data_IF_220208999788
#
_entry.id   IF_220208999788
#
_cell.length_a   1.000
_cell.length_b   1.000
_cell.length_c   1.000
_cell.angle_alpha   90.00
_cell.angle_beta   90.00
_cell.angle_gamma   90.00
#
_symmetry.space_group_name_H-M   'P 1'
#
loop_
_entity.id
_entity.type
_entity.pdbx_description
1 polymer ?
#
# COMPACT_ATOMS: atom_id res chain seq x y z
N UNK A 1 -7.88 15.15 -8.74
CA UNK A 1 -9.04 14.57 -7.95
C UNK A 1 -8.88 13.33 -8.07
N UNK A 2 -8.69 12.02 -6.84
CA UNK A 2 -7.95 11.06 -6.85
C UNK A 2 -9.43 9.84 -7.44
N UNK A 3 -9.51 9.14 -7.89
CA UNK A 3 -10.58 8.09 -8.66
C UNK A 3 -10.78 7.33 -7.60
N UNK A 4 -9.93 7.15 -6.33
CA UNK A 4 -10.57 6.49 -5.04
C UNK A 4 -11.77 7.04 -4.25
N UNK A 5 -11.76 7.99 -4.53
CA UNK A 5 -12.25 9.37 -3.75
C UNK A 5 -14.13 8.32 -4.70
N UNK A 6 -14.30 8.24 -5.95
CA UNK A 6 -15.39 7.46 -6.19
C UNK A 6 -15.90 6.35 -5.69
N UNK A 7 -14.96 5.18 -5.02
CA UNK A 7 -15.36 3.81 -4.23
C UNK A 7 -15.85 4.42 -3.22
N UNK A 8 -16.08 3.36 -3.32
CA UNK A 8 -17.45 3.33 -1.34
C UNK A 8 -16.28 2.71 -0.40
N UNK A 9 -16.82 2.95 1.03
CA UNK A 9 -15.76 2.43 1.75
C UNK A 9 -15.52 0.90 2.03
N UNK A 10 -16.40 -0.03 1.36
CA UNK A 10 -16.41 -1.32 1.37
C UNK A 10 -15.44 -1.81 0.32
N UNK A 11 -15.15 -1.09 -1.44
CA UNK A 11 -14.47 -0.70 -2.31
C UNK A 11 -13.37 -0.47 -1.89
N UNK A 12 -13.27 0.68 -1.57
CA UNK A 12 -11.69 0.90 -0.69
C UNK A 12 -11.00 0.39 0.22
N UNK A 13 -11.77 -0.54 0.88
CA UNK A 13 -10.93 -1.59 1.47
C UNK A 13 -10.26 -2.89 0.85
N UNK A 14 -11.37 -3.09 -0.18
CA UNK A 14 -10.89 -4.04 -0.93
C UNK A 14 -9.58 -3.40 -1.51
N UNK A 15 -10.09 -2.53 -2.13
CA UNK A 15 -8.50 -2.29 -2.59
C UNK A 15 -7.48 -1.82 -2.24
N UNK A 16 -7.52 -1.38 -1.28
CA UNK A 16 -6.16 -1.38 -0.12
C UNK A 16 -5.67 -2.77 0.37
N UNK A 17 -6.64 -3.50 0.45
CA UNK A 17 -6.19 -4.66 0.78
C UNK A 17 -5.16 -5.69 0.11
N UNK A 18 -5.56 -5.42 -1.29
CA UNK A 18 -4.61 -5.98 -2.65
C UNK A 18 -3.95 -5.09 -3.27
N UNK A 19 -3.68 -3.74 -3.52
CA UNK A 19 -3.41 -3.08 -3.85
C UNK A 19 -1.45 -2.74 -3.79
N UNK A 20 -0.63 -3.46 -2.60
CA UNK A 20 0.58 -3.61 -2.88
C UNK A 20 0.82 -4.88 -3.26
N UNK A 21 0.06 -6.18 -3.12
CA UNK A 21 0.19 -7.32 -3.73
C UNK A 21 0.14 -7.36 -5.08
N UNK A 22 -0.40 -6.99 -5.67
CA UNK A 22 -0.74 -6.18 -6.91
C UNK A 22 0.25 -5.12 -7.72
N UNK A 23 0.89 -4.26 -7.30
CA UNK A 23 2.26 -3.60 -7.40
C UNK A 23 3.53 -4.55 -7.60
N UNK A 24 3.57 -5.24 -6.47
CA UNK A 24 4.31 -6.10 -6.41
C UNK A 24 4.92 -6.97 -7.98
N UNK A 25 3.15 -7.49 -7.98
CA UNK A 25 3.10 -8.47 -9.31
C UNK A 25 3.79 -7.68 -10.40
N UNK A 26 3.63 -6.27 -10.48
CA UNK A 26 3.36 -5.37 -11.62
C UNK A 26 2.52 -5.09 -12.38
N UNK A 27 1.12 -4.81 -11.73
CA UNK A 27 0.23 -4.51 -12.26
C UNK A 27 0.49 -2.88 -11.80
N UNK A 28 0.01 -2.22 -13.31
CA UNK A 28 0.34 -0.46 -13.33
C UNK A 28 -1.41 0.00 -12.53
N UNK A 29 -1.42 -0.10 -11.51
CA UNK A 29 -2.15 0.88 -10.85
C UNK A 29 -2.42 2.71 -10.94
N UNK A 30 -1.45 2.92 -11.28
CA UNK A 30 -1.92 4.65 -12.14
C UNK A 30 -2.12 4.72 -13.17
N UNK A 31 -2.39 3.73 -13.92
CA UNK A 31 -2.66 3.84 -15.19
C UNK A 31 -4.09 4.00 -15.23
N UNK A 32 -4.60 5.22 -16.42
CA UNK A 32 -6.11 5.59 -16.21
C UNK A 32 -6.85 4.71 -16.62
N UNK A 33 -6.57 3.90 -17.74
CA UNK A 33 -7.43 2.76 -18.41
C UNK A 33 -7.38 1.55 -16.96
N UNK A 34 -6.62 1.74 -16.15
CA UNK A 34 -6.69 -0.10 -15.03
C UNK A 34 -7.17 0.78 -14.23
N UNK A 35 -7.51 2.12 -13.71
CA UNK A 35 -8.31 2.23 -12.67
C UNK A 35 -9.65 2.84 -13.31
N UNK A 36 -10.47 3.46 -14.26
CA UNK A 36 -11.40 3.29 -14.47
C UNK A 36 -11.87 1.66 -14.92
N UNK A 37 -11.03 0.77 -15.23
CA UNK A 37 -11.19 -0.65 -15.53
C UNK A 37 -11.75 -1.42 -14.05
N UNK A 38 -11.07 -0.79 -12.75
CA UNK A 38 -11.29 -0.99 -11.72
C UNK A 38 -12.53 -0.47 -10.96
N UNK A 39 -13.01 1.05 -11.40
CA UNK A 39 -14.12 1.57 -11.17
C UNK A 39 -15.43 0.91 -11.77
N UNK A 40 -15.27 0.65 -13.08
CA UNK A 40 -16.22 0.07 -13.92
C UNK A 40 -16.99 -1.30 -13.14
N UNK A 41 -15.41 -2.02 -13.11
CA UNK A 41 -16.30 -3.50 -12.28
C UNK A 41 -15.90 -3.58 -10.76
N UNK A 42 -16.54 -2.49 -10.05
CA UNK A 42 -15.96 -3.02 -8.69
C UNK A 42 -17.14 -4.11 -8.09
N UNK A 43 -17.97 -4.44 -8.57
CA UNK A 43 -18.82 -5.74 -8.56
C UNK A 43 -18.05 -7.18 -8.39
N UNK A 44 -16.92 -6.92 -9.57
CA UNK A 44 -16.11 -8.31 -9.49
C UNK A 44 -14.61 -8.08 -8.98
N UNK A 45 -14.26 -7.31 -8.69
CA UNK A 45 -13.01 -6.52 -8.20
C UNK A 45 -12.13 -6.80 -7.00
N UNK A 46 -12.77 -7.53 -6.20
CA UNK A 46 -11.85 -8.74 -5.23
C UNK A 46 -11.47 -9.93 -5.66
N UNK A 47 -12.53 -10.64 -6.58
CA UNK A 47 -12.69 -11.83 -7.26
C UNK A 47 -11.18 -11.48 -8.44
N UNK A 48 -11.35 -10.42 -9.13
CA UNK A 48 -10.33 -10.05 -9.77
C UNK A 48 -8.89 -10.30 -9.58
N UNK A 49 -8.79 -9.22 -8.50
CA UNK A 49 -7.70 -8.81 -7.54
C UNK A 49 -7.31 -10.66 -7.10
N UNK A 50 -8.14 -11.25 -6.37
CA UNK A 50 -7.66 -12.45 -5.77
C UNK A 50 -7.27 -13.68 -7.01
N UNK A 51 -8.02 -13.19 -8.04
CA UNK A 51 -7.85 -14.56 -9.43
C UNK A 51 -5.90 -13.96 -10.27
N UNK A 52 -5.93 -12.59 -10.35
CA UNK A 52 -4.66 -12.01 -10.78
C UNK A 52 -3.14 -12.55 -9.76
N UNK A 53 -3.53 -12.52 -8.31
CA UNK A 53 -2.74 -12.77 -7.33
C UNK A 53 -2.71 -14.59 -7.87
N UNK A 54 -3.43 -15.20 -7.62
CA UNK A 54 -3.87 -16.75 -7.62
C UNK A 54 -2.75 -17.21 -8.95
N UNK A 55 -3.34 -16.60 -10.65
CA UNK A 55 -1.88 -16.98 -11.58
C UNK A 55 -0.69 -16.46 -11.31
N UNK A 56 -0.33 -15.46 -10.79
CA UNK A 56 1.44 -14.98 -10.20
C UNK A 56 1.92 -15.88 -9.33
N UNK A 57 1.04 -16.33 -8.23
CA UNK A 57 1.60 -17.43 -7.35
C UNK A 57 1.64 -18.64 -7.95
N UNK A 58 1.26 -19.36 -9.18
CA UNK A 58 1.05 -20.68 -9.99
C UNK A 58 2.25 -20.02 -11.30
N UNK A 59 2.77 -19.03 -10.96
CA UNK A 59 4.07 -18.67 -12.08
C UNK A 59 3.72 -18.98 -13.11
N UNK A 60 2.28 -18.45 -13.90
CA UNK A 60 2.01 -18.34 -14.77
C UNK A 60 1.81 -16.72 -15.66
N UNK A 61 1.14 -16.17 -14.91
CA UNK A 61 1.47 -14.18 -14.98
C UNK A 61 2.17 -14.26 -15.88
N UNK A 62 1.67 -13.73 -17.47
CA UNK A 62 2.72 -13.22 -18.19
C UNK A 62 2.76 -11.60 -18.00
N UNK A 63 1.45 -11.28 -18.49
CA UNK A 63 1.15 -9.80 -18.43
C UNK A 63 0.07 -9.13 -17.28
N UNK A 64 0.77 -8.81 -16.36
CA UNK A 64 -0.09 -7.99 -14.86
C UNK A 64 -1.04 -7.53 -14.91
N UNK A 65 -0.94 -6.46 -15.67
CA UNK A 65 -1.48 -5.15 -15.81
C UNK A 65 -2.96 -5.80 -16.74
N UNK A 66 -2.78 -6.34 -18.24
CA UNK A 66 -3.76 -6.97 -19.24
C UNK A 66 -4.75 -7.90 -18.78
N UNK A 67 -3.66 -8.75 -17.79
CA UNK A 67 -4.79 -9.67 -17.27
C UNK A 67 -5.84 -9.26 -16.04
N UNK A 68 -5.20 -8.29 -15.50
CA UNK A 68 -6.35 -7.89 -14.57
C UNK A 68 -7.66 -7.40 -14.70
N UNK A 69 -7.26 -6.26 -16.37
CA UNK A 69 -8.20 -5.77 -16.58
C UNK A 69 -9.20 -6.97 -17.29
N UNK A 70 -8.70 -7.82 -18.08
CA UNK A 70 -9.53 -9.12 -18.41
C UNK A 70 -10.16 -9.26 -17.40
N UNK A 71 -9.42 -9.93 -17.00
CA UNK A 71 -10.37 -10.32 -15.19
C UNK A 71 -11.29 -9.74 -14.68
N UNK A 72 -11.42 -8.25 -14.63
CA UNK A 72 -12.49 -6.94 -13.99
C UNK A 72 -13.60 -7.57 -15.47
N UNK A 73 -13.00 -7.15 -16.56
CA UNK A 73 -14.27 -6.83 -17.57
C UNK A 73 -14.76 -8.50 -17.58
N UNK A 74 -14.82 -9.37 -17.24
CA UNK A 74 -14.79 -11.12 -17.65
C UNK A 74 -15.33 -11.78 -16.49
N UNK A 75 -15.45 -10.86 -15.14
CA UNK A 75 -15.77 -11.10 -13.94
C UNK A 75 -15.65 -12.20 -13.29
N UNK A 76 -13.60 -12.81 -13.73
CA UNK A 76 -12.97 -14.08 -13.21
C UNK A 76 -13.59 -14.38 -11.83
N UNK A 77 -13.59 -15.52 -11.77
CA UNK A 77 -14.05 -16.07 -10.20
C UNK A 77 -12.44 -16.54 -9.39
N UNK A 78 -11.92 -16.66 -8.79
CA UNK A 78 -10.72 -16.75 -7.77
C UNK A 78 -11.30 -18.24 -7.57
N UNK A 79 -10.54 -19.81 -7.26
CA UNK A 79 -11.04 -21.05 -7.14
C UNK A 79 -10.20 -21.47 -6.10
N UNK A 80 -8.89 -20.97 -5.95
CA UNK A 80 -8.01 -21.78 -5.11
C UNK A 80 -7.42 -20.15 -4.36
N UNK A 81 -8.05 -19.50 -4.11
CA UNK A 81 -7.55 -18.72 -3.22
C UNK A 81 -6.99 -19.09 -1.63
N UNK A 82 -5.77 -18.34 -1.39
CA UNK A 82 -5.55 -18.47 0.04
C UNK A 82 -5.30 -17.01 0.42
N UNK A 83 -5.53 -17.10 1.46
CA UNK A 83 -5.52 -15.46 2.23
C UNK A 83 -4.23 -15.04 2.69
N UNK A 84 -3.50 -16.43 3.46
CA UNK A 84 -2.30 -16.72 3.75
C UNK A 84 -1.04 -16.09 2.98
N UNK A 85 -1.91 -15.72 1.43
CA UNK A 85 -0.60 -15.22 0.38
C UNK A 85 -0.65 -14.06 0.87
N UNK A 86 -1.04 -12.88 0.99
CA UNK A 86 -1.43 -11.27 1.56
C UNK A 86 0.10 -11.41 2.42
N UNK A 87 0.43 -12.95 3.27
CA UNK A 87 1.45 -12.61 4.18
C UNK A 87 2.56 -12.18 3.71
N UNK A 88 2.72 -12.40 2.52
CA UNK A 88 4.12 -12.47 1.72
C UNK A 88 4.82 -10.86 2.14
N UNK A 89 6.30 -11.10 2.45
CA UNK A 89 6.56 -9.91 3.29
C UNK A 89 6.54 -8.72 1.92
N UNK A 90 6.56 -9.11 0.56
CA UNK A 90 6.58 -8.74 -0.32
C UNK A 90 5.74 -7.77 -0.84
N UNK A 91 4.51 -8.55 -0.50
CA UNK A 91 3.24 -7.42 -0.59
C UNK A 91 3.01 -6.88 1.11
N UNK A 92 3.72 -6.56 1.61
CA UNK A 92 3.43 -5.73 2.51
C UNK A 92 3.22 -4.28 2.25
N UNK A 93 2.62 -3.70 3.03
CA UNK A 93 2.39 -1.99 2.84
C UNK A 93 3.86 -1.34 3.35
N UNK A 94 4.13 -0.52 2.59
CA UNK A 94 5.27 0.77 2.74
C UNK A 94 5.03 0.95 4.52
N UNK A 95 3.83 1.76 4.55
CA UNK A 95 4.14 2.12 6.06
C UNK A 95 3.94 1.50 7.32
N UNK A 96 3.25 -0.10 6.81
CA UNK A 96 3.55 -1.02 7.90
C UNK A 96 4.65 -1.56 8.19
N UNK A 97 5.69 -1.55 6.66
CA UNK A 97 6.94 -1.93 6.99
C UNK A 97 8.09 -0.90 7.62
N UNK A 98 7.88 0.05 8.15
CA UNK A 98 8.61 1.12 8.30
C UNK A 98 8.01 1.39 9.78
N UNK A 99 6.76 1.17 10.13
CA UNK A 99 6.46 1.15 11.49
C UNK A 99 6.89 0.00 12.22
N UNK A 100 7.23 -1.29 11.59
CA UNK A 100 7.43 -2.41 11.96
C UNK A 100 8.87 -2.12 12.27
N UNK A 101 9.92 -1.92 11.62
CA UNK A 101 11.17 -1.21 11.20
C UNK A 101 11.59 -0.26 12.44
N UNK A 102 10.90 0.73 12.83
CA UNK A 102 11.47 2.08 13.18
C UNK A 102 11.17 1.18 14.75
N UNK A 103 10.17 0.03 15.39
CA UNK A 103 10.13 -0.83 16.26
C UNK A 103 11.39 -1.53 16.34
N UNK A 104 12.12 -2.27 15.82
CA UNK A 104 13.54 -2.97 15.19
C UNK A 104 14.25 -2.24 15.94
N UNK A 105 14.02 -1.32 15.11
CA UNK A 105 15.64 0.06 15.32
C UNK A 105 15.70 0.59 16.64
N UNK A 106 14.53 1.27 17.29
CA UNK A 106 13.99 2.21 18.43
C UNK A 106 13.71 1.54 19.54
N UNK A 107 12.74 0.71 19.34
CA UNK A 107 12.31 -0.47 20.61
C UNK A 107 10.96 0.03 20.17
N UNK A 108 10.07 -0.48 21.26
CA UNK A 108 8.33 -0.42 20.65
C UNK A 108 8.18 1.02 21.73
N UNK A 109 9.01 1.44 23.08
CA UNK A 109 8.15 2.58 23.61
C UNK A 109 9.06 3.29 22.78
N UNK A 110 9.60 3.84 22.36
CA UNK A 110 10.11 5.25 21.74
C UNK A 110 9.62 5.11 20.54
N UNK A 111 9.42 4.29 19.84
CA UNK A 111 8.54 4.25 18.25
C UNK A 111 7.17 4.64 18.76
N UNK A 112 6.31 4.24 19.97
CA UNK A 112 5.01 4.35 19.95
C UNK A 112 5.25 5.95 20.57
N UNK A 113 6.19 6.21 21.61
CA UNK A 113 6.07 7.72 21.98
C UNK A 113 6.34 9.20 21.17
N UNK A 114 7.24 8.56 19.56
CA UNK A 114 7.42 9.66 18.76
C UNK A 114 6.74 9.62 17.78
N UNK A 115 6.07 8.16 16.63
CA UNK A 115 5.37 8.14 15.82
C UNK A 115 3.63 7.97 15.83
N UNK A 116 2.91 9.13 16.08
CA UNK A 116 1.72 8.69 16.48
C UNK A 116 1.46 7.61 15.43
N UNK A 117 1.26 7.75 13.60
CA UNK A 117 0.87 6.98 12.61
C UNK A 117 1.72 6.79 11.49
N UNK A 118 1.82 6.40 10.82
CA UNK A 118 1.91 5.88 9.20
C UNK A 118 1.21 5.27 8.16
N UNK A 119 1.19 6.24 7.62
CA UNK A 119 -0.21 6.40 6.85
C UNK A 119 -0.45 7.07 5.39
N UNK A 120 -0.99 6.07 4.77
CA UNK A 120 -1.36 6.77 3.00
C UNK A 120 -3.02 7.28 3.16
N UNK A 121 -2.49 8.40 2.42
CA UNK A 121 -4.12 9.23 2.11
C UNK A 121 -4.95 8.61 0.72
N UNK A 122 -5.70 9.32 1.02
CA UNK A 122 -6.96 8.64 -0.57
C UNK A 122 -5.96 8.92 -2.03
N UNK A 123 -5.05 9.63 -1.76
CA UNK A 123 -3.88 10.09 -3.14
C UNK A 123 -2.76 9.37 -2.79
N UNK A 124 -2.70 8.03 -2.38
CA UNK A 124 -1.52 7.22 -2.32
C UNK A 124 -0.21 7.84 -1.71
N UNK A 125 -0.59 8.84 -0.81
CA UNK A 125 0.46 9.91 -0.57
C UNK A 125 1.04 9.11 0.90
N UNK A 126 2.05 8.46 0.78
CA UNK A 126 1.78 8.14 2.17
C UNK A 126 3.45 9.04 3.31
N UNK A 127 3.13 8.99 4.49
CA UNK A 127 3.68 10.09 5.30
C UNK A 127 3.67 9.16 6.70
N UNK A 128 4.88 9.26 7.54
CA UNK A 128 5.29 9.43 8.57
C UNK A 128 4.46 10.77 9.88
N UNK A 129 3.77 10.70 10.87
CA UNK A 129 3.24 11.39 11.71
C UNK A 129 3.76 11.47 12.32
N UNK A 130 4.38 12.52 13.38
CA UNK A 130 5.22 12.74 14.63
C UNK A 130 4.28 13.41 15.84
N UNK A 131 4.83 13.16 16.71
CA UNK A 131 4.04 13.02 18.28
C UNK A 131 4.41 14.72 18.24
N UNK A 132 5.21 15.19 17.99
CA UNK A 132 6.02 16.81 17.98
C UNK A 132 4.87 17.82 17.19
N UNK A 133 4.05 16.95 16.35
CA UNK A 133 2.99 17.71 15.42
C UNK A 133 3.70 17.90 13.65
N UNK A 134 4.46 17.10 13.77
CA UNK A 134 4.92 17.19 12.26
C UNK A 134 4.68 16.06 11.59
N UNK A 135 4.71 16.22 10.30
CA UNK A 135 4.46 14.90 9.48
C UNK A 135 5.55 15.32 8.05
N UNK A 136 6.58 14.06 7.62
CA UNK A 136 7.34 13.40 6.89
C UNK A 136 6.63 12.58 5.46
N UNK A 137 7.32 13.01 4.79
CA UNK A 137 7.14 11.64 3.08
C UNK A 137 7.43 10.52 3.56
N UNK A 138 7.20 9.45 3.58
CA UNK A 138 7.86 8.44 3.72
C UNK A 138 9.20 8.01 3.09
N UNK A 139 8.66 8.21 2.24
CA UNK A 139 10.27 8.36 1.45
C UNK A 139 11.23 9.18 1.35
N UNK A 140 10.80 10.24 1.91
CA UNK A 140 11.90 11.38 2.90
C UNK A 140 12.54 10.19 4.15
N UNK A 141 11.51 10.14 4.91
CA UNK A 141 11.91 9.05 6.06
C UNK A 141 13.00 8.30 6.01
N UNK A 142 12.70 7.49 4.71
CA UNK A 142 13.55 6.36 4.74
C UNK A 142 15.03 6.72 3.82
N UNK A 143 15.12 8.02 3.50
CA UNK A 143 16.12 8.22 2.62
C UNK A 143 16.88 9.10 3.57
N UNK A 144 16.43 9.63 4.47
CA UNK A 144 17.22 10.48 5.43
C UNK A 144 18.07 9.69 6.62
N UNK A 145 17.29 8.24 7.31
CA UNK A 145 17.81 7.34 7.88
C UNK A 145 17.03 7.55 9.51
N UNK A 146 17.72 6.15 10.43
CA UNK A 146 17.11 6.40 11.53
C UNK A 146 17.24 7.07 12.32
N UNK A 147 18.67 7.47 11.85
CA UNK A 147 19.15 8.92 13.48
C UNK A 147 18.80 10.25 12.93
N UNK A 148 18.22 10.96 11.92
CA UNK A 148 18.05 11.92 11.22
C UNK A 148 16.38 12.23 11.54
N UNK A 149 15.70 10.67 11.22
CA UNK A 149 14.28 11.36 11.67
C UNK A 149 14.04 10.92 13.14
N UNK A 150 14.93 9.97 13.79
CA UNK A 150 14.68 10.34 15.62
C UNK A 150 14.94 11.67 15.74
N UNK A 151 16.07 12.22 15.40
CA UNK A 151 16.49 14.05 15.95
C UNK A 151 15.27 15.24 15.48
N UNK A 152 14.66 14.38 14.02
CA UNK A 152 13.16 15.52 14.09
C UNK A 152 12.09 15.10 14.95
N UNK A 153 11.78 14.34 15.16
CA UNK A 153 10.96 13.27 16.18
C UNK A 153 11.06 14.13 17.55
N UNK A 154 12.29 14.21 17.81
CA UNK A 154 12.36 14.69 19.09
C UNK A 154 12.52 16.00 19.19
N UNK A 155 12.80 16.49 18.15
CA UNK A 155 12.91 18.62 18.22
C UNK A 155 12.21 19.40 18.21
N UNK A 156 10.86 18.69 17.21
CA UNK A 156 9.92 19.74 16.09
C UNK A 156 10.53 20.58 15.25
N UNK A 157 12.00 20.07 14.94
CA UNK A 157 11.90 21.07 13.85
C UNK A 157 13.80 20.84 13.49
N UNK A 158 14.18 20.47 12.19
CA UNK A 158 15.50 20.01 11.87
C UNK A 158 16.12 21.29 11.65
N UNK A 159 16.69 21.65 12.53
CA UNK A 159 18.21 22.89 11.95
C UNK A 159 18.84 22.64 11.19
N UNK A 160 17.64 23.28 9.79
CA UNK A 160 18.84 23.93 8.55
C UNK A 160 18.08 23.36 7.50
N UNK A 161 16.84 23.67 6.93
CA UNK A 161 17.26 24.12 5.78
C UNK A 161 15.92 25.85 5.81
#
# INVERSE_FOLDING_TARGET
MSWLNELDEIELEIYRKYKYALLHIGVQLDWDEVQESIFLNTSNMESAFQRTIEVYKAGQLKHPTGFLMKALAEGYKSYHWNDEWLNDPNFKNPCLKYWEEAARVWGYDLRNALIIDVKEDRNGNQSVVFANGGSMPLNRAISLGWQEVLEYAQSGSIRGI
#
